data_IF_929491032266
#
_entry.id   IF_929491032266
#
_cell.length_a   1.000
_cell.length_b   1.000
_cell.length_c   1.000
_cell.angle_alpha   90.00
_cell.angle_beta   90.00
_cell.angle_gamma   90.00
#
_symmetry.space_group_name_H-M   'P 1'
#
loop_
_entity.id
_entity.type
_entity.pdbx_description
1 polymer ?
#
# COMPACT_ATOMS: atom_id res chain seq x y z
N UNK A 1 15.03 11.49 -1.75
CA UNK A 1 15.56 10.75 -0.35
C UNK A 1 13.77 9.71 -0.60
N UNK A 2 13.99 8.36 0.05
CA UNK A 2 12.45 7.27 -0.20
C UNK A 2 11.93 7.47 1.46
N UNK A 3 10.37 7.69 1.31
CA UNK A 3 9.92 7.47 2.57
C UNK A 3 9.60 6.09 2.66
N UNK A 4 9.53 5.61 4.07
CA UNK A 4 9.36 4.12 4.68
C UNK A 4 7.42 4.16 4.55
N UNK A 5 6.92 2.95 3.78
CA UNK A 5 5.95 3.48 4.22
C UNK A 5 5.42 2.94 5.61
N UNK A 6 4.14 2.71 6.18
CA UNK A 6 3.51 1.85 7.30
C UNK A 6 3.43 0.33 7.21
N UNK A 7 3.46 -0.56 6.02
CA UNK A 7 3.66 -1.97 5.57
C UNK A 7 4.33 -1.84 4.70
N UNK A 8 4.98 -2.83 4.13
CA UNK A 8 5.29 -3.43 3.33
C UNK A 8 5.39 -5.08 2.95
N UNK A 9 4.67 -5.50 1.71
CA UNK A 9 4.57 -7.12 2.07
C UNK A 9 5.40 -7.20 0.20
N UNK A 10 6.52 -7.94 0.74
CA UNK A 10 7.03 -8.90 -0.07
C UNK A 10 6.23 -10.32 -1.11
N UNK A 11 6.91 -10.62 -1.58
CA UNK A 11 6.54 -12.17 -2.80
C UNK A 11 6.87 -13.53 -2.10
N UNK A 12 5.73 -13.97 -1.61
CA UNK A 12 5.45 -14.93 -0.66
C UNK A 12 6.96 -16.04 -1.04
N UNK A 13 7.68 -16.11 -0.20
CA UNK A 13 8.94 -17.42 0.28
C UNK A 13 8.98 -17.75 1.39
N UNK A 14 9.74 -18.60 1.36
CA UNK A 14 10.81 -19.22 2.39
C UNK A 14 11.17 -18.13 3.56
N UNK A 15 10.90 -17.64 5.11
CA UNK A 15 11.35 -17.55 5.79
C UNK A 15 12.58 -17.86 6.26
N UNK A 16 13.72 -16.56 5.61
CA UNK A 16 14.86 -16.90 5.89
C UNK A 16 15.34 -16.14 7.58
N UNK A 17 15.21 -16.24 8.09
CA UNK A 17 16.05 -15.81 10.12
C UNK A 17 17.35 -15.54 9.98
N UNK A 18 18.01 -15.98 8.91
CA UNK A 18 19.32 -15.61 8.98
C UNK A 18 19.82 -14.17 8.26
N UNK A 19 18.69 -13.83 6.96
CA UNK A 19 19.15 -12.60 6.44
C UNK A 19 18.18 -11.47 6.88
N UNK A 20 19.03 -10.65 6.99
CA UNK A 20 18.28 -9.41 7.34
C UNK A 20 17.45 -8.82 6.31
N UNK A 21 16.27 -8.96 6.12
CA UNK A 21 14.80 -8.42 5.62
C UNK A 21 15.61 -6.93 5.11
N UNK A 22 16.46 -6.28 5.74
CA UNK A 22 16.61 -4.81 4.84
C UNK A 22 17.75 -5.45 3.29
N UNK A 23 17.92 -6.37 3.48
CA UNK A 23 19.12 -6.95 2.66
C UNK A 23 18.47 -7.66 1.24
N UNK A 24 17.04 -7.45 1.51
CA UNK A 24 16.29 -8.11 0.22
C UNK A 24 16.64 -7.67 -1.11
N UNK A 25 16.96 -8.63 -1.95
CA UNK A 25 16.86 -8.22 -3.61
C UNK A 25 15.51 -8.15 -4.60
N UNK A 26 14.69 -9.07 -4.20
CA UNK A 26 13.53 -8.92 -4.68
C UNK A 26 12.34 -7.60 -4.31
N UNK A 27 11.73 -7.42 -5.76
CA UNK A 27 10.98 -6.06 -4.90
C UNK A 27 9.69 -6.43 -4.46
N UNK A 28 9.32 -5.43 -3.35
CA UNK A 28 7.98 -5.48 -2.69
C UNK A 28 6.69 -5.37 -3.78
N UNK A 29 5.84 -6.31 -3.08
CA UNK A 29 4.45 -6.27 -4.16
C UNK A 29 3.60 -5.19 -3.55
N UNK A 30 3.34 -4.78 -2.67
CA UNK A 30 2.85 -3.70 -2.34
C UNK A 30 3.03 -2.50 -0.96
N UNK A 31 2.69 -1.80 -0.85
CA UNK A 31 3.08 -0.66 0.24
C UNK A 31 1.72 -0.20 0.33
N UNK A 32 1.63 -0.37 1.94
CA UNK A 32 0.32 0.36 2.53
C UNK A 32 1.35 1.19 3.62
N UNK A 33 0.28 2.87 2.80
CA UNK A 33 0.81 3.81 3.53
C UNK A 33 -0.75 4.24 4.50
N UNK A 34 -0.49 4.94 5.69
CA UNK A 34 -1.86 5.32 6.29
C UNK A 34 -1.76 6.83 5.96
N UNK A 35 -2.22 7.77 5.83
CA UNK A 35 -2.79 8.89 5.31
C UNK A 35 -2.82 9.67 6.62
N UNK A 36 -2.63 10.76 7.11
CA UNK A 36 -2.90 11.45 8.54
C UNK A 36 -3.14 12.71 7.99
N UNK A 37 -3.89 13.53 8.67
CA UNK A 37 -4.49 14.68 8.29
C UNK A 37 -3.42 15.40 8.47
N UNK A 38 -2.02 15.61 8.45
CA UNK A 38 -1.57 16.60 8.39
C UNK A 38 -0.29 16.60 7.19
N UNK A 39 -0.11 15.22 6.01
CA UNK A 39 -0.21 15.16 4.94
C UNK A 39 -0.81 16.02 4.08
N UNK A 40 -0.08 16.58 3.13
CA UNK A 40 -0.55 17.33 1.79
C UNK A 40 -0.40 16.21 1.15
N UNK A 41 -1.18 16.89 -0.61
CA UNK A 41 -1.76 16.47 -1.35
C UNK A 41 -0.53 15.19 -2.08
N UNK A 42 0.65 16.83 -2.03
CA UNK A 42 1.87 16.20 -2.82
C UNK A 42 2.63 15.67 -1.91
N UNK A 43 2.63 15.80 -0.98
CA UNK A 43 3.20 14.44 -0.27
C UNK A 43 3.18 13.29 -0.18
N UNK A 44 1.46 12.97 -0.01
CA UNK A 44 1.24 11.85 -0.74
C UNK A 44 1.79 11.31 -2.06
N UNK A 45 1.77 12.21 -3.03
CA UNK A 45 1.93 11.98 -4.37
C UNK A 45 3.20 11.74 -4.75
N UNK A 46 4.20 12.32 -3.73
CA UNK A 46 5.65 12.50 -3.80
C UNK A 46 6.02 10.44 -3.20
N UNK A 47 5.07 10.35 -2.75
CA UNK A 47 5.19 8.69 -2.02
C UNK A 47 4.74 7.76 -2.80
N UNK A 48 3.76 7.99 -3.41
CA UNK A 48 3.20 7.09 -4.28
C UNK A 48 4.46 7.12 -5.70
N UNK A 49 4.66 7.75 -6.35
CA UNK A 49 5.67 7.62 -6.94
C UNK A 49 7.11 7.27 -7.19
N UNK A 50 7.63 7.43 -5.37
CA UNK A 50 8.81 6.77 -4.77
C UNK A 50 8.46 5.26 -4.73
N UNK A 51 7.46 4.95 -4.44
CA UNK A 51 7.22 3.34 -3.96
C UNK A 51 7.07 2.28 -5.52
N UNK A 52 6.12 3.37 -6.19
CA UNK A 52 6.59 2.67 -7.65
C UNK A 52 7.50 2.57 -9.01
N UNK A 53 8.66 3.68 -8.38
CA UNK A 53 9.82 3.62 -8.77
C UNK A 53 10.42 2.50 -8.02
N UNK A 54 10.55 2.57 -7.12
CA UNK A 54 11.44 1.28 -6.44
C UNK A 54 10.66 0.02 -6.57
N UNK A 55 10.17 -0.47 -7.28
CA UNK A 55 9.11 -1.67 -7.42
C UNK A 55 7.81 -2.04 -7.35
N UNK A 56 7.14 -1.42 -6.40
CA UNK A 56 6.03 -2.13 -6.13
C UNK A 56 5.17 -2.39 -6.90
N UNK A 57 4.21 -3.22 -6.69
CA UNK A 57 2.38 -3.35 -7.46
C UNK A 57 1.93 -3.10 -7.48
N UNK A 58 1.52 -2.54 -5.78
CA UNK A 58 0.14 -1.73 -5.86
C UNK A 58 0.77 -1.13 -4.82
N UNK A 59 0.06 0.09 -4.89
CA UNK A 59 -0.22 0.64 -3.20
C UNK A 59 -1.13 1.00 -3.13
N UNK A 60 -1.34 0.93 -1.35
CA UNK A 60 -2.61 1.16 -0.70
C UNK A 60 -2.62 2.55 0.39
N UNK A 61 -3.80 3.64 0.69
CA UNK A 61 -3.34 4.62 1.24
C UNK A 61 -5.13 4.68 1.83
N UNK A 62 -4.59 4.17 3.40
CA UNK A 62 -5.75 4.13 3.94
C UNK A 62 -5.87 5.69 4.24
N UNK A 63 -7.45 5.70 4.85
CA UNK A 63 -8.11 6.91 5.20
C UNK A 63 -8.63 6.55 6.41
N UNK A 64 -8.56 6.85 7.17
CA UNK A 64 -9.20 6.48 8.56
C UNK A 64 -10.15 7.35 8.80
N UNK A 65 -9.90 8.36 8.43
CA UNK A 65 -11.00 9.91 8.58
C UNK A 65 -12.06 8.64 7.34
N UNK A 66 -12.20 8.69 6.54
CA UNK A 66 -13.03 8.55 5.43
C UNK A 66 -13.44 7.02 5.76
N UNK A 67 -12.95 6.18 6.23
CA UNK A 67 -13.12 4.85 6.53
C UNK A 67 -12.63 4.01 5.40
N UNK A 68 -12.15 4.94 4.48
CA UNK A 68 -11.70 4.17 2.66
C UNK A 68 -10.15 3.60 2.79
N UNK A 69 -10.33 3.24 1.40
CA UNK A 69 -8.95 2.83 1.24
C UNK A 69 -8.65 3.33 -0.56
N UNK A 70 -7.93 3.72 -0.83
CA UNK A 70 -7.44 4.11 -2.10
C UNK A 70 -6.50 3.00 -2.46
N UNK A 71 -6.52 2.05 -3.50
CA UNK A 71 -5.74 1.12 -4.45
C UNK A 71 -5.39 1.76 -5.26
N UNK A 72 -3.94 1.88 -5.27
CA UNK A 72 -3.36 2.02 -6.55
C UNK A 72 -2.35 0.95 -7.47
N UNK A 73 -2.56 1.34 -8.80
CA UNK A 73 -1.76 0.59 -9.51
C UNK A 73 -0.83 0.67 -10.47
N UNK A 74 -0.32 2.28 -10.43
CA UNK A 74 0.47 3.35 -10.68
C UNK A 74 0.28 4.71 -10.11
N UNK A 75 1.07 5.60 -9.93
CA UNK A 75 0.77 6.75 -9.39
C UNK A 75 -0.55 7.29 -9.52
N UNK A 76 -1.01 7.47 -10.93
CA UNK A 76 -1.68 7.93 -11.54
C UNK A 76 -3.03 7.50 -11.67
N UNK A 77 -3.53 6.34 -10.95
CA UNK A 77 -4.23 5.34 -11.16
C UNK A 77 -4.85 4.75 -10.24
N UNK A 78 -6.12 4.85 -9.32
CA UNK A 78 -6.72 4.18 -8.38
C UNK A 78 -7.91 3.74 -8.59
N UNK A 79 -8.69 2.51 -7.54
CA UNK A 79 -9.94 3.02 -6.92
C UNK A 79 -10.05 3.11 -5.88
N UNK A 80 -11.18 3.78 -5.30
CA UNK A 80 -11.50 4.11 -3.75
C UNK A 80 -12.19 3.42 -3.21
N UNK A 81 -12.13 2.60 -2.01
CA UNK A 81 -13.45 1.88 -1.77
C UNK A 81 -13.85 2.43 -0.05
N UNK A 82 -14.66 2.26 0.31
CA UNK A 82 -15.12 2.78 1.59
C UNK A 82 -16.46 2.12 1.91
N UNK A 83 -16.75 2.14 3.10
CA UNK A 83 -18.09 1.62 4.12
C UNK A 83 -18.52 0.09 3.93
N UNK A 84 -18.94 -0.03 3.45
CA UNK A 84 -19.21 -1.40 3.25
C UNK A 84 -18.35 -2.17 1.94
N UNK A 85 -17.74 -1.39 1.25
CA UNK A 85 -17.13 -1.85 -0.02
C UNK A 85 -16.32 -3.05 0.88
N UNK A 86 -16.57 -4.29 -0.74
CA UNK A 86 -15.31 -4.80 -0.47
C UNK A 86 -13.89 -4.59 -1.89
N UNK A 87 -12.86 -4.33 -0.71
CA UNK A 87 -11.90 -3.67 -1.39
C UNK A 87 -11.51 -5.14 -2.50
N UNK A 88 -10.71 -4.30 -3.42
CA UNK A 88 -10.57 -5.35 -4.83
C UNK A 88 -8.80 -4.54 -5.09
N UNK A 89 -7.65 -5.47 -5.17
CA UNK A 89 -6.72 -5.13 -5.82
C UNK A 89 -6.56 -5.97 -6.65
N UNK A 90 -7.05 -5.43 -7.96
CA UNK A 90 -6.67 -6.98 -9.16
C UNK A 90 -5.52 -6.93 -9.15
N UNK A 91 -4.29 -6.14 -9.14
CA UNK A 91 -2.94 -6.96 -9.47
C UNK A 91 -2.57 -7.53 -8.48
N UNK A 92 -2.88 -7.98 -7.19
CA UNK A 92 -2.53 -9.00 -6.53
C UNK A 92 -3.70 -9.78 -6.24
N UNK A 93 -4.63 -9.65 -6.48
CA UNK A 93 -5.83 -10.81 -6.54
C UNK A 93 -6.15 -10.55 -4.85
N UNK A 94 -5.96 -9.38 -4.07
CA UNK A 94 -6.77 -9.59 -3.04
C UNK A 94 -7.59 -8.92 -2.95
N UNK A 95 -9.08 -9.17 -2.02
CA UNK A 95 -10.37 -8.93 -1.67
C UNK A 95 -10.54 -8.87 -0.42
N UNK A 96 -10.93 -7.64 0.42
CA UNK A 96 -11.05 -7.38 1.71
C UNK A 96 -12.34 -7.08 1.39
N UNK A 97 -13.38 -7.17 2.90
CA UNK A 97 -14.30 -6.83 3.86
C UNK A 97 -14.08 -5.50 4.06
N UNK A 98 -14.19 -4.44 3.52
CA UNK A 98 -13.54 -3.17 4.16
C UNK A 98 -14.65 -2.74 5.60
N UNK A 99 -16.31 -3.28 5.75
CA UNK A 99 -16.67 -3.36 7.05
C UNK A 99 -16.22 -3.61 8.22
N UNK A 100 -15.00 -4.85 8.16
CA UNK A 100 -13.73 -5.82 9.11
C UNK A 100 -12.87 -4.99 9.63
N UNK A 101 -12.46 -3.96 8.77
CA UNK A 101 -11.18 -3.71 8.64
C UNK A 101 -11.58 -2.15 10.23
N UNK A 102 -12.76 -1.30 9.51
CA UNK A 102 -12.82 -0.41 10.01
C UNK A 102 -13.89 -0.30 11.49
N UNK A 103 -14.41 -1.74 11.63
CA UNK A 103 -15.10 -1.68 12.98
C UNK A 103 -14.66 -1.76 14.20
#
# INVERSE_FOLDING_TARGET
MGSTPNLILYPFGELDFKNDPARRTDSPLLAIEIHSASQSTKDMTDKLESYFYFGVKSCWIVMPNLQGVCVYDNPFHYNFFHGNDTLKDTTLAIEIDLKKVFE
#
